data_IF_089478554583
#
_entry.id   IF_089478554583
#
_cell.length_a   1.000
_cell.length_b   1.000
_cell.length_c   1.000
_cell.angle_alpha   90.00
_cell.angle_beta   90.00
_cell.angle_gamma   90.00
#
_symmetry.space_group_name_H-M   'P 1'
#
loop_
_entity.id
_entity.type
_entity.pdbx_description
1 polymer ?
#
# COMPACT_ATOMS: atom_id res chain seq x y z
N UNK A 1 11.92 -20.52 -57.33
CA UNK A 1 11.61 -19.20 -56.88
C UNK A 1 9.99 -18.41 -56.46
N UNK A 2 10.14 -17.70 -55.33
CA UNK A 2 10.90 -17.08 -54.67
C UNK A 2 9.50 -16.90 -53.62
N UNK A 3 9.69 -16.97 -51.70
CA UNK A 3 10.15 -15.36 -50.93
C UNK A 3 9.37 -13.95 -51.34
N UNK A 4 9.17 -13.22 -50.39
CA UNK A 4 9.09 -13.29 -48.49
C UNK A 4 8.07 -12.50 -48.41
N UNK A 5 7.63 -12.09 -47.01
CA UNK A 5 7.60 -11.22 -46.12
C UNK A 5 6.97 -9.74 -46.39
N UNK A 6 6.08 -9.25 -45.57
CA UNK A 6 5.72 -9.01 -44.48
C UNK A 6 4.76 -7.90 -43.89
N UNK A 7 4.19 -7.67 -43.11
CA UNK A 7 4.84 -6.57 -41.91
C UNK A 7 3.41 -6.02 -40.78
N UNK A 8 3.21 -6.45 -39.56
CA UNK A 8 3.04 -5.80 -38.95
C UNK A 8 1.37 -5.56 -38.44
N UNK A 9 1.13 -6.34 -37.52
CA UNK A 9 -0.31 -5.83 -37.04
C UNK A 9 0.23 -4.75 -35.40
N UNK A 10 -0.43 -3.37 -35.50
CA UNK A 10 -0.02 -2.53 -34.78
C UNK A 10 -0.77 -3.00 -33.44
N UNK A 11 0.04 -2.72 -32.19
CA UNK A 11 -0.54 -2.67 -30.91
C UNK A 11 -2.02 -2.09 -31.16
N UNK A 12 -2.95 -3.04 -30.28
CA UNK A 12 -4.16 -2.39 -29.36
C UNK A 12 -3.68 -1.36 -28.45
N UNK A 13 -3.39 0.31 -28.69
CA UNK A 13 -3.54 0.66 -27.94
C UNK A 13 -5.26 0.67 -26.61
N UNK A 14 -4.77 0.42 -25.71
CA UNK A 14 -6.10 0.03 -25.07
C UNK A 14 -6.67 2.00 -24.82
N UNK A 15 -7.33 2.10 -24.84
CA UNK A 15 -8.20 3.70 -24.88
C UNK A 15 -7.96 3.74 -22.80
N UNK A 16 -7.03 4.41 -22.56
CA UNK A 16 -6.70 4.86 -21.28
C UNK A 16 -7.87 5.76 -20.68
N UNK A 17 -8.39 4.91 -19.91
CA UNK A 17 -9.62 5.25 -19.49
C UNK A 17 -8.73 5.81 -17.77
N UNK A 18 -9.37 6.83 -17.15
CA UNK A 18 -8.59 7.59 -16.02
C UNK A 18 -9.41 6.73 -15.30
N UNK A 19 -8.47 5.99 -13.98
CA UNK A 19 -9.18 5.23 -13.01
C UNK A 19 -9.93 5.64 -12.03
N UNK A 20 -11.00 4.96 -11.96
CA UNK A 20 -12.01 5.69 -10.41
C UNK A 20 -11.23 4.51 -9.14
N UNK A 21 -10.61 5.27 -8.10
CA UNK A 21 -9.98 5.30 -7.15
C UNK A 21 -11.30 4.80 -5.47
N UNK A 22 -11.33 4.16 -4.95
CA UNK A 22 -12.01 4.25 -4.07
C UNK A 22 -11.10 3.94 -2.45
N UNK A 23 -9.83 2.73 -2.71
CA UNK A 23 -9.29 2.77 -1.93
C UNK A 23 -7.63 3.46 -2.49
N UNK A 24 -6.52 3.81 -2.45
CA UNK A 24 -5.74 4.49 -3.11
C UNK A 24 -4.15 3.51 -3.18
N UNK A 25 -4.42 3.14 -3.70
CA UNK A 25 -2.93 1.77 -4.26
C UNK A 25 -2.01 3.14 -4.71
N UNK A 26 -0.14 2.86 -3.80
CA UNK A 26 0.62 3.91 -4.26
C UNK A 26 1.35 3.36 -5.18
N UNK A 27 2.79 3.87 -5.67
CA UNK A 27 3.42 3.60 -6.70
C UNK A 27 3.68 1.53 -6.51
N UNK A 28 3.04 0.69 -7.46
CA UNK A 28 3.68 -0.45 -7.24
C UNK A 28 4.64 -0.81 -8.22
N UNK A 29 5.26 -1.38 -7.80
CA UNK A 29 7.00 -1.46 -8.51
C UNK A 29 6.89 -3.66 -9.14
N UNK A 30 7.17 -3.57 -10.16
CA UNK A 30 7.01 -5.48 -10.81
C UNK A 30 8.64 -5.70 -11.00
N UNK A 31 8.82 -6.76 -10.83
CA UNK A 31 9.79 -7.50 -11.01
C UNK A 31 10.60 -7.26 -12.75
N UNK A 32 11.59 -7.00 -13.07
CA UNK A 32 12.53 -7.11 -14.30
C UNK A 32 13.61 -8.30 -14.29
N UNK A 33 13.43 -9.10 -15.21
CA UNK A 33 14.51 -10.13 -15.74
C UNK A 33 15.42 -9.94 -15.44
N UNK A 34 16.18 -10.96 -14.27
CA UNK A 34 17.86 -10.64 -13.48
C UNK A 34 17.91 -12.51 -14.28
N UNK A 35 19.33 -12.24 -13.83
CA UNK A 35 20.26 -13.35 -14.35
C UNK A 35 20.29 -14.13 -12.69
N UNK A 36 19.53 -15.08 -12.16
CA UNK A 36 19.61 -15.59 -10.94
C UNK A 36 20.55 -17.18 -11.25
N UNK A 37 21.09 -17.42 -12.27
CA UNK A 37 21.71 -19.02 -12.22
C UNK A 37 22.83 -18.78 -12.48
N UNK A 38 23.19 -17.91 -13.53
CA UNK A 38 24.81 -17.43 -13.03
C UNK A 38 25.64 -17.57 -12.01
N UNK A 39 25.36 -16.27 -10.99
CA UNK A 39 25.73 -16.20 -9.55
C UNK A 39 25.57 -17.26 -8.86
N UNK A 40 24.82 -18.35 -8.96
CA UNK A 40 24.42 -19.23 -8.08
C UNK A 40 25.14 -20.73 -8.36
N UNK A 41 25.93 -20.44 -9.85
CA UNK A 41 26.25 -21.86 -10.19
C UNK A 41 27.82 -22.49 -9.41
N UNK A 42 27.51 -23.61 -9.10
CA UNK A 42 27.81 -24.35 -8.47
C UNK A 42 27.97 -23.83 -6.61
N UNK A 43 27.12 -22.67 -6.37
CA UNK A 43 27.02 -22.96 -5.00
C UNK A 43 25.59 -23.14 -4.44
N UNK A 44 24.90 -23.45 -4.99
CA UNK A 44 24.17 -24.11 -4.93
C UNK A 44 23.12 -25.20 -5.82
N UNK A 45 22.20 -26.09 -5.77
CA UNK A 45 22.24 -26.96 -6.49
C UNK A 45 21.52 -26.28 -7.63
N UNK A 46 21.28 -27.31 -8.82
CA UNK A 46 21.71 -26.57 -10.28
C UNK A 46 19.83 -26.59 -9.91
N UNK A 47 18.79 -27.75 -9.56
CA UNK A 47 17.28 -27.73 -9.68
C UNK A 47 16.87 -26.62 -8.78
N UNK A 48 17.50 -26.30 -7.38
CA UNK A 48 16.97 -25.21 -6.90
C UNK A 48 17.51 -23.84 -7.89
N UNK A 49 18.53 -23.27 -8.05
CA UNK A 49 18.74 -21.94 -9.17
C UNK A 49 18.09 -22.05 -10.09
N UNK A 50 17.28 -23.38 -10.56
CA UNK A 50 16.49 -23.64 -11.60
C UNK A 50 14.87 -22.68 -11.19
N UNK A 51 14.39 -23.74 -10.03
CA UNK A 51 13.42 -23.35 -9.49
C UNK A 51 13.37 -21.81 -9.19
N UNK A 52 14.08 -21.58 -8.57
CA UNK A 52 14.06 -19.90 -8.20
C UNK A 52 13.88 -19.05 -9.24
N UNK A 53 15.00 -19.27 -10.37
CA UNK A 53 14.48 -18.91 -11.67
C UNK A 53 13.50 -18.82 -12.71
N UNK A 54 12.67 -20.11 -12.60
CA UNK A 54 11.17 -20.65 -13.11
C UNK A 54 10.70 -19.89 -12.62
N UNK A 55 10.05 -19.60 -11.08
CA UNK A 55 9.05 -18.71 -10.54
C UNK A 55 9.31 -17.43 -10.72
N UNK A 56 10.73 -16.71 -10.70
CA UNK A 56 10.34 -15.32 -10.69
C UNK A 56 10.36 -14.96 -12.57
N UNK A 57 10.78 -15.97 -13.22
CA UNK A 57 10.28 -15.88 -14.79
C UNK A 57 8.82 -15.17 -14.65
N UNK A 58 8.22 -16.47 -14.05
CA UNK A 58 6.53 -16.68 -14.25
C UNK A 58 6.28 -15.50 -13.24
N UNK A 59 6.67 -15.10 -12.31
CA UNK A 59 5.74 -13.62 -12.12
C UNK A 59 6.17 -12.51 -12.88
N UNK A 60 7.35 -12.29 -13.35
CA UNK A 60 7.78 -10.56 -14.21
C UNK A 60 6.68 -11.13 -15.30
N UNK A 61 6.68 -12.44 -16.20
CA UNK A 61 5.22 -12.81 -16.95
C UNK A 61 3.75 -12.23 -16.69
N UNK A 62 3.47 -12.09 -15.66
CA UNK A 62 2.50 -12.09 -14.79
C UNK A 62 2.34 -10.68 -14.80
N UNK A 63 3.16 -10.47 -13.95
CA UNK A 63 2.89 -8.72 -13.56
C UNK A 63 3.00 -7.90 -14.39
N UNK A 64 3.57 -7.99 -15.69
CA UNK A 64 3.19 -7.35 -16.42
C UNK A 64 1.50 -6.96 -16.99
N UNK A 65 0.59 -7.68 -16.71
CA UNK A 65 -0.69 -7.96 -17.06
C UNK A 65 -1.77 -7.34 -15.69
N UNK A 66 -1.00 -7.08 -14.79
CA UNK A 66 -1.67 -6.35 -13.61
C UNK A 66 -2.95 -5.55 -13.49
N UNK A 67 -3.76 -5.47 -15.15
CA UNK A 67 -4.84 -4.75 -14.86
C UNK A 67 -5.94 -5.27 -14.03
N UNK A 68 -5.46 -6.05 -12.98
CA UNK A 68 -6.67 -6.63 -12.12
C UNK A 68 -6.89 -7.93 -12.04
N UNK A 69 -6.82 -8.51 -13.39
CA UNK A 69 -7.42 -10.20 -13.94
C UNK A 69 -6.68 -11.08 -13.07
N UNK A 70 -5.12 -10.69 -13.00
CA UNK A 70 -4.12 -11.92 -12.10
C UNK A 70 -3.88 -11.60 -10.92
N UNK A 71 -5.00 -11.42 -10.27
CA UNK A 71 -4.21 -10.39 -8.88
C UNK A 71 -3.90 -12.06 -7.70
N UNK A 72 -4.67 -12.77 -8.08
CA UNK A 72 -5.17 -14.01 -7.52
C UNK A 72 -3.56 -14.98 -8.05
N UNK A 73 -3.80 -14.85 -8.77
CA UNK A 73 -2.87 -15.92 -9.29
C UNK A 73 -1.18 -15.38 -9.33
N UNK A 74 -0.85 -13.87 -9.60
CA UNK A 74 0.09 -13.06 -8.75
C UNK A 74 0.62 -13.57 -7.51
N UNK A 75 -0.26 -13.09 -6.64
CA UNK A 75 -0.11 -13.51 -4.92
C UNK A 75 0.45 -15.29 -4.78
N UNK A 76 -0.48 -15.91 -5.12
CA UNK A 76 0.05 -16.95 -4.97
C UNK A 76 1.58 -17.70 -5.80
N UNK A 77 2.19 -17.30 -6.93
CA UNK A 77 2.80 -17.08 -7.48
C UNK A 77 4.40 -16.24 -6.93
N UNK A 78 3.94 -15.54 -5.82
CA UNK A 78 5.02 -14.14 -5.06
C UNK A 78 5.12 -15.22 -4.11
N UNK A 79 3.88 -15.88 -3.04
CA UNK A 79 4.26 -16.81 -2.02
C UNK A 79 4.84 -17.86 -2.12
N UNK A 80 4.83 -19.04 -3.64
CA UNK A 80 5.86 -19.80 -3.88
C UNK A 80 6.71 -19.50 -4.28
N UNK A 81 7.33 -18.01 -4.56
CA UNK A 81 8.31 -17.83 -4.71
C UNK A 81 9.44 -17.29 -3.59
N UNK A 82 8.59 -16.64 -2.08
CA UNK A 82 9.46 -16.59 -1.22
C UNK A 82 9.74 -17.64 -0.21
N UNK A 83 8.76 -18.54 -0.66
CA UNK A 83 9.42 -19.90 -0.29
C UNK A 83 10.83 -20.43 -0.07
N UNK A 84 11.52 -20.24 -1.47
CA UNK A 84 12.81 -20.79 -2.31
C UNK A 84 13.47 -19.44 -1.99
N UNK A 85 13.01 -17.83 -2.17
CA UNK A 85 13.81 -17.04 -1.84
C UNK A 85 14.34 -16.56 -0.62
N UNK A 86 14.04 -17.23 0.45
CA UNK A 86 13.99 -16.56 1.90
C UNK A 86 15.54 -17.56 2.02
N UNK A 87 15.74 -18.95 1.49
CA UNK A 87 17.00 -19.61 1.64
C UNK A 87 18.21 -18.66 1.01
N UNK A 88 17.95 -17.50 0.18
CA UNK A 88 19.28 -16.74 -0.01
C UNK A 88 19.49 -15.60 0.59
N UNK A 89 18.69 -15.46 1.73
CA UNK A 89 18.83 -14.87 3.14
C UNK A 89 19.40 -15.36 4.17
N UNK A 90 20.20 -16.19 3.93
CA UNK A 90 20.32 -17.09 5.39
C UNK A 90 21.97 -17.00 5.20
N UNK A 91 22.49 -16.42 5.83
CA UNK A 91 23.82 -16.32 6.20
C UNK A 91 24.95 -17.44 6.28
N UNK A 92 24.62 -18.84 6.60
CA UNK A 92 25.26 -20.20 6.25
C UNK A 92 25.34 -20.23 5.18
N UNK A 93 24.55 -20.02 3.90
CA UNK A 93 24.84 -20.45 2.48
C UNK A 93 25.81 -19.38 1.65
N UNK A 94 26.19 -18.32 2.35
CA UNK A 94 27.16 -17.33 2.07
C UNK A 94 26.28 -16.40 0.34
N UNK A 95 25.41 -16.39 0.11
CA UNK A 95 24.66 -16.33 -1.27
C UNK A 95 24.04 -14.63 -1.49
N UNK A 96 23.82 -14.06 0.12
CA UNK A 96 23.16 -13.03 0.25
C UNK A 96 22.95 -11.74 -0.85
N UNK A 97 24.07 -11.45 -1.33
CA UNK A 97 24.86 -10.60 -2.50
C UNK A 97 25.13 -10.64 -3.70
N UNK A 98 25.00 -12.55 -3.99
CA UNK A 98 25.88 -12.26 -5.26
C UNK A 98 24.26 -12.35 -6.26
N UNK A 99 23.29 -12.06 -6.57
CA UNK A 99 22.43 -11.69 -7.14
C UNK A 99 21.80 -10.00 -7.20
N UNK A 100 22.20 -9.62 -8.85
CA UNK A 100 21.54 -8.47 -9.03
C UNK A 100 20.15 -8.76 -9.05
N UNK A 101 18.84 -7.99 -8.25
CA UNK A 101 17.58 -7.72 -8.44
C UNK A 101 17.25 -6.57 -8.95
N UNK A 102 16.22 -7.03 -10.25
CA UNK A 102 16.15 -5.70 -11.10
C UNK A 102 14.29 -5.40 -10.95
N UNK A 103 14.01 -4.06 -10.73
CA UNK A 103 12.91 -3.72 -10.55
C UNK A 103 12.20 -2.17 -10.83
N UNK A 104 11.16 -2.56 -11.45
CA UNK A 104 10.55 -0.91 -12.45
C UNK A 104 9.52 -0.18 -11.49
N UNK A 105 9.27 0.79 -11.47
CA UNK A 105 7.58 0.99 -10.89
C UNK A 105 6.86 0.85 -12.27
N UNK A 106 5.99 0.31 -12.34
CA UNK A 106 4.96 0.08 -13.05
C UNK A 106 4.49 1.54 -14.08
N UNK A 107 3.77 2.33 -13.60
CA UNK A 107 3.69 3.67 -14.19
C UNK A 107 4.27 4.58 -14.89
N UNK A 108 5.57 4.44 -14.54
CA UNK A 108 6.61 5.64 -15.40
C UNK A 108 7.74 5.04 -16.36
N UNK A 109 7.53 3.10 -15.79
CA UNK A 109 8.24 1.99 -16.95
C UNK A 109 9.57 2.50 -17.10
N UNK A 110 10.40 3.83 -16.82
CA UNK A 110 11.79 4.50 -17.37
C UNK A 110 12.61 4.21 -16.57
N UNK A 111 12.44 3.91 -15.24
CA UNK A 111 13.16 3.81 -13.82
C UNK A 111 13.81 2.54 -13.38
N UNK A 112 14.32 1.93 -13.87
CA UNK A 112 14.97 0.16 -13.42
C UNK A 112 15.83 1.04 -12.05
N UNK A 113 15.39 0.41 -10.51
CA UNK A 113 16.01 -0.43 -10.02
C UNK A 113 16.90 -1.62 -9.63
N UNK A 114 18.07 -1.87 -9.58
CA UNK A 114 18.85 -2.63 -9.76
C UNK A 114 19.85 -2.54 -8.30
N UNK A 115 19.32 -3.52 -7.80
CA UNK A 115 20.29 -3.98 -6.32
C UNK A 115 20.71 -5.12 -6.17
N UNK A 116 21.79 -5.66 -5.46
CA UNK A 116 22.71 -6.86 -5.34
C UNK A 116 22.33 -7.34 -4.02
N UNK A 117 21.41 -7.84 -3.39
CA UNK A 117 20.97 -8.42 -1.94
C UNK A 117 19.20 -8.77 -1.56
N UNK A 118 19.60 -10.19 -1.88
CA UNK A 118 18.44 -10.80 -1.24
C UNK A 118 17.52 -10.38 -0.52
N UNK A 119 17.75 -9.62 0.48
CA UNK A 119 16.77 -8.75 1.55
C UNK A 119 15.60 -7.76 1.03
N UNK A 120 16.67 -6.83 -0.28
CA UNK A 120 15.95 -6.00 -1.18
C UNK A 120 15.03 -6.98 -1.98
N UNK A 121 15.34 -7.87 -2.62
CA UNK A 121 14.35 -8.66 -3.27
C UNK A 121 12.93 -9.32 -1.89
N UNK A 122 13.20 -10.17 -0.87
CA UNK A 122 12.36 -10.01 -0.13
C UNK A 122 11.21 -8.68 0.15
N UNK A 123 11.96 -7.42 0.44
CA UNK A 123 11.46 -6.53 0.46
C UNK A 123 10.64 -5.94 -0.96
N UNK A 124 10.92 -6.51 -1.78
CA UNK A 124 10.00 -6.14 -3.32
C UNK A 124 8.91 -6.55 -3.54
N UNK A 125 9.29 -7.84 -3.16
CA UNK A 125 8.27 -8.67 -3.39
C UNK A 125 6.88 -8.71 -2.34
N UNK A 126 7.35 -8.68 -1.00
CA UNK A 126 6.68 -8.05 0.52
C UNK A 126 5.67 -7.26 -0.23
N UNK A 127 6.03 -5.76 -0.31
CA UNK A 127 5.79 -4.90 -0.65
C UNK A 127 4.81 -5.32 -1.99
N UNK A 128 5.06 -5.50 -3.32
CA UNK A 128 4.17 -5.99 -4.44
C UNK A 128 3.11 -6.76 -3.78
N UNK A 129 3.17 -7.63 -2.78
CA UNK A 129 1.55 -8.22 -2.49
C UNK A 129 0.84 -7.51 -1.41
N UNK A 130 1.67 -6.47 -0.79
CA UNK A 130 0.90 -5.53 -0.04
C UNK A 130 -0.12 -4.29 -1.41
N UNK A 131 0.62 -4.23 -2.15
CA UNK A 131 0.45 -3.58 -3.55
C UNK A 131 -1.08 -4.17 -4.08
N UNK A 132 -0.64 -5.64 -4.21
CA UNK A 132 -1.66 -6.11 -5.10
C UNK A 132 -3.25 -6.43 -4.50
N UNK A 133 -3.18 -6.52 -2.88
CA UNK A 133 -3.88 -6.73 -1.80
C UNK A 133 -4.58 -5.42 -1.95
N UNK A 134 -3.94 -4.46 -2.08
CA UNK A 134 -4.82 -2.64 -1.15
C UNK A 134 -5.42 -3.01 -3.52
N UNK A 135 -4.68 -2.85 -4.51
CA UNK A 135 -5.74 -3.09 -5.40
C UNK A 135 -6.96 -4.40 -5.74
N UNK A 136 -7.04 -5.01 -5.08
CA UNK A 136 -8.23 -6.22 -4.61
C UNK A 136 -9.28 -5.66 -3.98
N UNK A 137 -8.77 -4.66 -3.10
CA UNK A 137 -9.81 -4.18 -1.88
C UNK A 137 -10.46 -2.95 -2.61
N UNK A 138 -9.47 -2.37 -3.48
CA UNK A 138 -10.23 -1.37 -4.49
C UNK A 138 -11.04 -1.65 -5.51
N UNK A 139 -10.64 -3.07 -5.89
CA UNK A 139 -12.08 -3.40 -6.60
C UNK A 139 -12.95 -4.08 -6.26
N UNK A 140 -12.75 -4.12 -4.93
CA UNK A 140 -14.10 -4.93 -4.04
C UNK A 140 -15.42 -3.31 -4.00
N UNK A 141 -14.71 -1.95 -3.81
CA UNK A 141 -15.46 -0.90 -3.48
C UNK A 141 -15.63 -0.25 -4.64
N UNK A 142 -15.09 -1.11 -5.91
CA UNK A 142 -15.50 -0.21 -7.08
C UNK A 142 -17.16 -0.50 -7.45
N UNK A 143 -18.32 -0.15 -7.31
CA UNK A 143 -19.48 -0.75 -8.32
C UNK A 143 -19.54 -1.17 -9.58
N UNK A 144 -19.63 -2.57 -9.66
CA UNK A 144 -19.79 -3.24 -11.08
C UNK A 144 -21.24 -2.98 -11.80
N UNK A 145 -21.74 -2.24 -11.47
CA UNK A 145 -23.17 -2.30 -12.26
C UNK A 145 -23.32 -0.99 -13.16
N UNK A 146 -23.21 -1.38 -14.07
CA UNK A 146 -23.58 0.16 -15.26
C UNK A 146 -24.36 -0.25 -16.00
N UNK A 147 -26.20 -0.72 -15.10
CA UNK A 147 -27.56 -1.37 -15.26
C UNK A 147 -28.34 0.03 -15.46
N UNK A 148 -27.59 0.95 -16.13
CA UNK A 148 -28.94 2.29 -16.11
C UNK A 148 -30.14 2.46 -15.20
N UNK A 149 -29.86 2.53 -14.40
CA UNK A 149 -30.58 3.04 -12.89
C UNK A 149 -29.76 3.67 -11.78
N UNK A 150 -28.76 4.42 -12.36
CA UNK A 150 -28.31 5.33 -11.63
C UNK A 150 -27.84 5.22 -10.36
N UNK A 151 -28.08 4.31 -9.49
CA UNK A 151 -27.91 3.54 -8.60
C UNK A 151 -26.72 2.67 -8.40
N UNK A 152 -25.04 3.13 -8.04
CA UNK A 152 -24.14 2.84 -7.82
C UNK A 152 -24.07 2.24 -6.31
N UNK A 153 -24.23 0.65 -5.83
CA UNK A 153 -23.85 0.39 -4.21
C UNK A 153 -22.86 -0.64 -4.54
N UNK A 154 -22.69 -0.78 -3.54
CA UNK A 154 -21.29 -1.55 -2.97
C UNK A 154 -21.91 -2.38 -1.51
N UNK A 155 -21.80 -3.99 -1.60
CA UNK A 155 -22.75 -4.52 -0.81
C UNK A 155 -21.80 -4.53 0.36
N UNK A 156 -22.63 -4.89 1.85
CA UNK A 156 -21.98 -4.70 3.10
C UNK A 156 -20.98 -5.91 3.47
N UNK A 157 -21.41 -7.02 2.44
CA UNK A 157 -20.09 -8.22 2.57
C UNK A 157 -18.73 -7.72 1.94
N UNK A 158 -18.67 -7.36 0.67
CA UNK A 158 -17.73 -6.51 -0.35
C UNK A 158 -16.55 -5.70 0.52
N UNK A 159 -17.15 -4.68 1.27
CA UNK A 159 -16.98 -3.69 2.55
C UNK A 159 -16.69 -4.38 3.80
N UNK A 160 -16.86 -5.50 4.17
CA UNK A 160 -16.35 -6.29 5.18
C UNK A 160 -14.67 -6.80 4.64
N UNK A 161 -15.19 -7.89 3.44
CA UNK A 161 -13.91 -8.29 2.55
C UNK A 161 -12.56 -6.86 2.34
N UNK A 162 -12.96 -6.32 1.89
CA UNK A 162 -11.99 -4.73 1.50
C UNK A 162 -11.82 -4.47 3.07
N UNK A 163 -12.28 -4.51 4.25
CA UNK A 163 -11.59 -4.07 5.53
C UNK A 163 -10.60 -5.54 5.73
N UNK A 164 -10.80 -6.36 5.95
CA UNK A 164 -9.96 -7.78 5.69
C UNK A 164 -8.39 -7.37 5.02
N UNK A 165 -8.71 -7.29 3.69
CA UNK A 165 -8.10 -6.91 2.71
C UNK A 165 -6.79 -6.05 3.05
N UNK A 166 -7.70 -4.93 3.47
CA UNK A 166 -6.71 -3.82 4.11
C UNK A 166 -5.75 -3.95 5.21
N UNK A 167 -6.58 -4.61 6.49
CA UNK A 167 -5.53 -5.30 7.32
C UNK A 167 -4.17 -6.17 7.09
N UNK A 168 -4.94 -7.34 6.15
CA UNK A 168 -3.32 -7.96 5.19
C UNK A 168 -2.78 -7.20 4.43
N UNK A 169 -3.36 -5.83 3.75
CA UNK A 169 -2.19 -5.10 2.98
C UNK A 169 -1.48 -4.35 4.48
N UNK A 170 -2.00 -4.18 5.45
CA UNK A 170 -1.29 -3.55 6.34
C UNK A 170 -0.15 -4.16 7.43
N UNK A 171 -0.02 -5.79 7.09
CA UNK A 171 0.19 -6.92 8.00
C UNK A 171 1.94 -6.67 7.03
N UNK A 172 1.32 -6.84 5.54
CA UNK A 172 2.68 -6.89 4.66
C UNK A 172 4.05 -6.13 4.94
N UNK A 173 3.07 -4.87 5.12
CA UNK A 173 3.52 -3.38 5.20
C UNK A 173 4.75 -3.49 6.56
N UNK A 174 4.04 -3.39 7.54
CA UNK A 174 4.62 -3.21 8.86
C UNK A 174 5.34 -4.21 8.66
N UNK A 175 5.46 -5.90 8.56
CA UNK A 175 6.53 -6.98 8.00
C UNK A 175 7.70 -6.34 7.43
N UNK A 176 7.50 -5.62 6.47
CA UNK A 176 8.90 -5.00 5.27
C UNK A 176 9.69 -4.25 6.42
N UNK A 177 8.72 -2.87 7.22
CA UNK A 177 9.37 -2.21 8.05
C UNK A 177 10.27 -2.83 9.56
N UNK A 178 9.63 -3.78 9.94
CA UNK A 178 10.25 -4.32 11.34
C UNK A 178 10.90 -5.68 11.23
N UNK A 179 10.75 -6.41 9.90
CA UNK A 179 11.69 -7.86 9.89
C UNK A 179 12.70 -7.32 8.74
N UNK A 180 12.37 -6.79 7.77
CA UNK A 180 13.07 -6.93 6.13
C UNK A 180 13.91 -5.75 6.61
N UNK A 181 13.58 -4.83 6.41
CA UNK A 181 14.70 -3.46 6.59
C UNK A 181 15.54 -3.43 7.68
N UNK A 182 15.50 -4.06 8.35
CA UNK A 182 16.23 -4.20 9.73
C UNK A 182 17.82 -4.95 9.57
N UNK A 183 17.45 -6.09 8.07
CA UNK A 183 18.24 -6.74 7.78
C UNK A 183 19.11 -5.91 6.37
N UNK A 184 18.64 -4.73 5.64
CA UNK A 184 19.33 -4.19 5.12
C UNK A 184 20.11 -3.15 5.41
N UNK A 185 21.42 -3.44 4.52
CA UNK A 185 22.55 -2.58 5.09
C UNK A 185 22.54 -0.89 4.72
N UNK A 186 22.72 0.38 5.73
CA UNK A 186 22.32 1.71 5.56
C UNK A 186 22.96 2.05 4.50
N UNK A 187 24.11 1.68 3.03
CA UNK A 187 24.52 2.31 2.54
C UNK A 187 23.61 1.86 1.25
N UNK A 188 23.06 0.64 1.07
CA UNK A 188 21.87 -0.36 0.45
C UNK A 188 20.28 0.79 0.75
N UNK A 189 19.57 1.07 1.84
CA UNK A 189 18.94 1.40 2.61
C UNK A 189 19.15 3.27 1.62
N UNK A 190 19.54 3.40 1.85
CA UNK A 190 20.10 5.32 0.93
C UNK A 190 19.81 4.91 -0.68
N UNK A 191 19.45 3.87 -1.03
CA UNK A 191 19.75 3.54 -2.47
C UNK A 191 18.69 3.10 -3.17
N UNK A 192 17.63 2.39 -1.93
CA UNK A 192 16.24 1.87 -2.24
C UNK A 192 15.18 3.25 -3.10
N UNK A 193 14.54 3.06 -3.90
CA UNK A 193 13.23 4.12 -3.92
C UNK A 193 12.48 4.63 -3.34
N UNK A 194 12.42 5.62 -3.55
CA UNK A 194 11.42 6.53 -2.45
C UNK A 194 10.08 5.38 -1.54
N UNK A 195 9.39 4.71 -2.79
CA UNK A 195 8.73 4.08 -1.94
C UNK A 195 8.71 2.79 -1.38
N UNK A 196 10.28 2.59 -0.97
CA UNK A 196 10.65 1.62 -0.16
C UNK A 196 11.47 1.93 1.08
N UNK A 197 11.49 3.75 1.53
CA UNK A 197 11.81 3.63 2.00
C UNK A 197 10.66 3.65 3.68
N UNK A 198 11.66 3.45 4.68
CA UNK A 198 11.52 3.15 5.89
C UNK A 198 9.61 4.06 6.31
N UNK A 199 9.35 5.26 6.30
CA UNK A 199 8.45 6.41 6.66
C UNK A 199 7.45 6.27 5.69
N UNK A 200 7.97 5.75 4.46
CA UNK A 200 6.38 5.84 3.54
C UNK A 200 6.13 4.87 3.38
N UNK A 201 6.89 2.85 3.48
CA UNK A 201 6.30 1.89 3.81
C UNK A 201 5.53 1.98 4.84
N UNK A 202 5.79 2.54 6.37
CA UNK A 202 4.85 2.71 7.30
C UNK A 202 3.83 3.45 7.45
N UNK A 203 3.59 4.92 6.59
CA UNK A 203 2.56 5.64 6.40
C UNK A 203 1.81 5.03 5.47
N UNK A 204 2.40 4.26 4.55
CA UNK A 204 1.47 3.29 3.45
C UNK A 204 0.37 2.38 4.53
N UNK A 205 1.34 1.71 5.82
CA UNK A 205 0.36 0.98 6.74
C UNK A 205 -0.33 1.66 6.79
N UNK A 206 -0.52 2.74 7.77
CA UNK A 206 -1.05 3.64 8.69
C UNK A 206 -2.33 3.97 7.57
N UNK A 207 -1.86 4.34 6.84
CA UNK A 207 -3.56 4.35 5.46
C UNK A 207 -4.15 3.31 5.26
N UNK A 208 -3.71 2.65 5.49
CA UNK A 208 -4.61 1.01 4.94
C UNK A 208 -5.37 0.68 6.51
N UNK A 209 -5.40 1.21 7.50
CA UNK A 209 -6.16 1.26 8.93
C UNK A 209 -6.85 2.12 8.54
N UNK A 210 -6.22 3.32 8.41
CA UNK A 210 -7.50 4.57 8.70
C UNK A 210 -8.48 4.24 7.30
N UNK A 211 -8.18 3.92 5.91
CA UNK A 211 -9.00 3.07 5.09
C UNK A 211 -9.97 2.33 5.47
N UNK A 212 -9.78 0.78 5.86
CA UNK A 212 -10.51 0.36 7.08
C UNK A 212 -11.61 1.04 7.84
N UNK A 213 -10.96 2.13 8.69
CA UNK A 213 -11.90 2.39 9.67
C UNK A 213 -12.87 3.44 9.36
N UNK A 214 -12.54 4.05 7.88
CA UNK A 214 -13.76 4.24 6.85
C UNK A 214 -14.60 3.95 6.34
N UNK A 215 -14.33 2.70 6.00
CA UNK A 215 -15.26 1.75 5.65
C UNK A 215 -16.19 1.33 6.69
N UNK A 216 -15.37 0.90 7.79
CA UNK A 216 -16.58 0.43 9.12
C UNK A 216 -17.15 2.05 9.57
N UNK A 217 -16.68 2.88 9.51
CA UNK A 217 -17.44 3.65 9.55
C UNK A 217 -18.77 4.69 9.01
N UNK A 218 -18.89 3.97 7.23
CA UNK A 218 -19.76 4.13 6.09
C UNK A 218 -20.55 2.93 6.41
N UNK A 219 -20.32 1.74 6.76
CA UNK A 219 -20.67 0.58 7.53
C UNK A 219 -22.34 0.99 8.67
N UNK A 220 -21.10 1.73 9.55
CA UNK A 220 -22.01 2.23 10.98
C UNK A 220 -23.03 3.54 10.03
N UNK A 221 -22.84 4.49 9.74
CA UNK A 221 -23.46 5.54 9.09
C UNK A 221 -25.02 4.63 8.48
N UNK A 222 -24.92 3.67 7.79
CA UNK A 222 -25.62 3.09 6.92
C UNK A 222 -26.21 2.23 8.12
N UNK A 223 -26.08 1.63 9.34
CA UNK A 223 -26.84 0.82 10.46
C UNK A 223 -27.80 1.43 11.54
N UNK A 224 -28.89 1.45 11.47
CA UNK A 224 -29.58 2.15 12.37
C UNK A 224 -29.64 1.59 13.48
N UNK A 225 -28.91 0.42 13.77
CA UNK A 225 -28.28 0.19 15.45
C UNK A 225 -27.50 0.84 16.05
N UNK A 226 -26.50 1.59 14.78
CA UNK A 226 -24.93 2.20 15.39
C UNK A 226 -25.31 3.36 15.94
N UNK A 227 -24.74 3.90 17.48
CA UNK A 227 -24.70 5.00 18.04
C UNK A 227 -24.04 6.03 17.77
N UNK A 228 -24.33 7.19 17.68
CA UNK A 228 -23.75 8.18 17.79
C UNK A 228 -22.23 8.14 18.41
N UNK A 229 -22.59 7.31 19.23
CA UNK A 229 -21.29 7.66 20.26
C UNK A 229 -19.94 6.99 19.32
N UNK A 230 -20.43 5.43 18.93
CA UNK A 230 -19.74 4.41 17.73
C UNK A 230 -19.25 5.72 16.15
N UNK A 231 -20.12 6.14 16.06
CA UNK A 231 -19.59 7.03 14.79
C UNK A 231 -18.91 8.06 14.93
N UNK A 232 -19.01 8.56 16.08
CA UNK A 232 -17.98 9.57 17.00
C UNK A 232 -16.34 8.93 17.26
N UNK A 233 -16.36 7.91 17.71
CA UNK A 233 -15.26 7.01 18.11
C UNK A 233 -14.73 6.89 16.82
N UNK A 234 -15.16 5.97 15.50
CA UNK A 234 -14.89 5.58 14.22
C UNK A 234 -14.08 6.66 13.90
N UNK A 235 -14.74 7.85 13.61
CA UNK A 235 -14.53 9.21 13.43
C UNK A 235 -12.90 9.83 13.37
N UNK A 236 -12.98 9.89 15.06
CA UNK A 236 -11.63 9.91 15.49
C UNK A 236 -10.55 9.08 15.82
N UNK A 237 -10.86 7.74 15.41
CA UNK A 237 -9.76 6.95 15.12
C UNK A 237 -8.73 6.99 13.74
N UNK A 238 -9.75 7.25 12.95
CA UNK A 238 -9.98 7.36 11.51
C UNK A 238 -8.94 8.64 11.19
N UNK A 239 -9.30 9.92 12.01
CA UNK A 239 -8.59 10.97 12.14
C UNK A 239 -7.10 10.51 12.79
N UNK A 240 -7.33 9.91 14.07
CA UNK A 240 -5.83 9.36 14.53
C UNK A 240 -4.78 8.76 13.85
N UNK A 241 -5.68 7.97 12.64
CA UNK A 241 -4.51 7.19 11.48
C UNK A 241 -3.78 8.59 10.38
N UNK A 242 -4.97 9.18 9.74
CA UNK A 242 -4.45 9.68 8.95
C UNK A 242 -3.30 11.10 9.63
N UNK A 243 -3.53 11.42 10.67
CA UNK A 243 -2.77 11.87 11.59
C UNK A 243 -1.27 11.48 11.86
N UNK A 244 -1.04 10.29 12.11
CA UNK A 244 0.34 9.52 12.05
C UNK A 244 0.53 9.24 10.74
N UNK A 245 -0.02 9.07 9.75
CA UNK A 245 0.74 8.74 8.28
C UNK A 245 0.93 10.12 8.02
N UNK A 246 0.32 11.01 8.01
CA UNK A 246 0.89 12.83 7.56
C UNK A 246 1.92 13.36 8.05
N UNK A 247 1.87 12.67 9.45
CA UNK A 247 3.42 12.81 10.80
C UNK A 247 5.09 11.91 9.87
N UNK A 248 4.11 10.72 9.73
CA UNK A 248 5.10 9.96 9.10
C UNK A 248 6.16 10.45 7.63
N UNK A 249 5.35 10.64 6.92
CA UNK A 249 5.39 11.59 5.93
C UNK A 249 6.30 13.03 5.73
N UNK A 250 6.06 13.88 6.96
CA UNK A 250 6.56 15.19 7.02
C UNK A 250 7.41 15.06 7.49
N UNK A 251 8.35 14.32 8.07
CA UNK A 251 9.91 13.89 8.33
C UNK A 251 10.41 13.45 7.29
N UNK A 252 10.02 13.06 6.27
CA UNK A 252 10.75 12.88 5.15
C UNK A 252 11.07 13.95 4.52
N UNK A 253 12.12 14.02 4.24
CA UNK A 253 12.80 14.99 2.78
C UNK A 253 12.55 13.78 1.49
N UNK A 254 10.83 13.77 1.54
CA UNK A 254 10.43 13.48 -0.09
C UNK A 254 10.76 14.14 -1.25
N UNK A 255 11.76 14.07 -1.88
CA UNK A 255 12.15 14.95 -2.59
C UNK A 255 10.73 15.06 -3.97
N UNK A 256 10.69 16.33 -3.46
CA UNK A 256 9.23 16.83 -4.02
C UNK A 256 9.04 17.13 -5.80
N UNK A 257 10.15 16.54 -6.10
CA UNK A 257 10.32 16.58 -7.69
C UNK A 257 9.81 14.85 -8.48
N UNK A 258 9.60 14.57 -7.09
CA UNK A 258 8.87 13.16 -7.84
C UNK A 258 7.28 13.24 -7.49
N UNK A 259 6.92 13.17 -8.79
CA UNK A 259 5.50 12.97 -8.91
C UNK A 259 4.47 12.43 -8.19
N UNK A 260 5.01 10.89 -7.68
CA UNK A 260 4.41 9.90 -6.78
C UNK A 260 4.27 10.07 -5.27
N UNK A 261 5.05 10.38 -4.65
CA UNK A 261 5.58 10.74 -2.78
C UNK A 261 4.45 11.96 -3.16
N UNK A 262 4.20 12.85 -4.17
CA UNK A 262 3.66 14.19 -3.51
C UNK A 262 2.20 13.56 -3.97
N UNK A 263 1.74 12.83 -4.65
CA UNK A 263 0.52 12.26 -4.58
C UNK A 263 0.28 11.18 -3.70
N UNK A 264 0.86 10.68 -2.96
CA UNK A 264 0.49 10.06 -1.70
C UNK A 264 0.46 11.11 -0.38
N UNK A 265 1.17 11.87 -0.49
CA UNK A 265 1.07 13.05 0.29
C UNK A 265 -0.43 13.92 -0.22
N UNK A 266 -0.71 14.26 -0.83
CA UNK A 266 -2.23 14.78 -1.04
C UNK A 266 -3.51 13.59 -0.91
N UNK A 267 -3.16 12.83 -0.92
CA UNK A 267 -3.91 11.15 -0.67
C UNK A 267 -4.52 11.67 1.00
N UNK A 268 -3.22 11.57 1.48
CA UNK A 268 -3.35 11.38 3.20
C UNK A 268 -3.88 12.97 3.45
N UNK A 269 -3.49 14.07 3.01
CA UNK A 269 -3.79 15.81 3.15
C UNK A 269 -4.97 15.55 3.18
N UNK A 270 -6.43 14.99 1.95
CA UNK A 270 -7.18 14.61 2.17
C UNK A 270 -7.70 13.70 3.07
N UNK A 271 -7.83 13.11 2.77
CA UNK A 271 -8.13 11.72 4.15
C UNK A 271 -8.26 12.49 5.73
N UNK A 272 -6.97 12.92 5.79
CA UNK A 272 -6.93 13.46 7.36
C UNK A 272 -8.11 14.76 7.24
N UNK A 273 -8.13 15.77 6.56
CA UNK A 273 -9.16 16.35 6.57
C UNK A 273 -10.72 16.18 6.54
N UNK A 274 -10.89 15.20 5.49
CA UNK A 274 -12.03 14.41 5.75
C UNK A 274 -12.62 13.67 7.15
N UNK A 275 -11.80 13.23 7.19
CA UNK A 275 -11.54 12.38 9.22
C UNK A 275 -12.01 13.72 10.22
N UNK A 276 -10.53 14.34 9.76
CA UNK A 276 -11.13 15.92 10.81
C UNK A 276 -12.51 16.34 10.81
N UNK A 277 -12.98 16.91 9.92
CA UNK A 277 -14.54 17.26 9.33
C UNK A 277 -15.38 16.25 10.37
N UNK A 278 -15.23 14.96 9.50
CA UNK A 278 -16.20 13.60 10.38
C UNK A 278 -16.15 13.70 11.87
N UNK A 279 -14.97 13.70 12.54
CA UNK A 279 -14.66 13.58 13.98
C UNK A 279 -15.19 14.85 14.63
N UNK A 280 -14.85 15.88 13.88
CA UNK A 280 -15.63 17.70 14.67
C UNK A 280 -17.64 17.56 14.40
N UNK A 281 -17.75 17.25 12.99
CA UNK A 281 -19.57 16.95 13.64
C UNK A 281 -20.08 15.91 14.20
N UNK A 282 -19.54 14.49 14.25
CA UNK A 282 -19.93 13.80 15.51
C UNK A 282 -19.85 13.84 16.81
N UNK A 283 -18.67 15.14 16.91
CA UNK A 283 -18.44 15.33 18.72
C UNK A 283 -19.66 16.49 18.91
N UNK A 284 -19.98 17.29 17.73
CA UNK A 284 -20.72 18.49 17.41
C UNK A 284 -22.00 18.06 18.35
N UNK A 285 -22.36 16.68 17.27
CA UNK A 285 -23.62 16.07 17.31
C UNK A 285 -23.76 15.94 19.15
N UNK A 286 -22.62 15.16 19.48
CA UNK A 286 -22.73 14.34 20.97
C UNK A 286 -22.95 15.58 21.91
N UNK A 287 -22.21 17.18 21.73
CA UNK A 287 -21.89 17.96 22.85
C UNK A 287 -23.65 18.19 22.42
N UNK A 288 -24.16 18.90 21.30
CA UNK A 288 -25.54 19.38 21.23
C UNK A 288 -26.62 18.83 22.09
N UNK A 289 -26.13 17.54 22.40
CA UNK A 289 -27.46 16.69 23.91
C UNK A 289 -27.03 16.97 24.87
N UNK A 290 -26.44 18.09 25.55
CA UNK A 290 -25.74 18.86 27.01
C UNK A 290 -27.02 19.41 26.98
N UNK A 291 -27.23 19.33 28.33
CA UNK A 291 -28.25 20.62 28.31
C UNK A 291 -28.32 21.93 28.89
N UNK A 292 -26.67 22.20 29.09
CA UNK A 292 -26.15 23.14 29.54
C UNK A 292 -25.89 24.55 28.22
N UNK A 293 -26.40 25.77 28.27
CA UNK A 293 -26.08 26.52 26.87
C UNK A 293 -24.39 26.40 26.38
N UNK A 294 -23.48 26.40 27.62
CA UNK A 294 -21.95 25.81 27.07
C UNK A 294 -21.94 25.01 26.48
N UNK A 295 -21.88 23.98 26.21
CA UNK A 295 -22.70 22.76 25.21
C UNK A 295 -22.94 23.18 23.85
N UNK A 296 -24.22 23.67 24.14
CA UNK A 296 -24.58 24.14 22.34
C UNK A 296 -23.70 25.09 21.88
N UNK A 297 -22.66 26.15 22.39
CA UNK A 297 -21.97 27.00 21.84
C UNK A 297 -21.00 26.23 21.51
N UNK A 298 -20.22 25.15 22.49
CA UNK A 298 -19.33 24.37 21.66
C UNK A 298 -20.17 23.59 20.27
N UNK A 299 -21.10 23.08 20.62
CA UNK A 299 -21.81 21.80 19.41
C UNK A 299 -21.41 23.14 18.11
N UNK A 300 -22.17 24.44 18.25
CA UNK A 300 -21.92 24.77 16.70
C UNK A 300 -20.55 25.30 16.81
N UNK A 301 -19.63 25.63 17.38
CA UNK A 301 -18.27 25.72 17.43
C UNK A 301 -17.69 24.31 15.93
N UNK A 302 -18.12 23.44 16.70
CA UNK A 302 -17.54 22.57 16.20
C UNK A 302 -18.28 21.96 14.84
N UNK A 303 -19.62 22.08 14.12
CA UNK A 303 -20.60 22.27 13.24
C UNK A 303 -19.57 23.14 12.40
N UNK A 304 -19.38 24.40 12.51
CA UNK A 304 -18.54 25.66 11.70
C UNK A 304 -17.31 25.56 11.47
N UNK A 305 -16.43 24.66 12.24
CA UNK A 305 -15.00 24.21 11.77
C UNK A 305 -15.37 22.82 11.22
N UNK A 306 -16.53 22.04 11.23
CA UNK A 306 -16.35 20.88 10.19
C UNK A 306 -16.79 21.38 9.06
N UNK A 307 -17.37 21.97 8.86
CA UNK A 307 -17.84 22.92 7.46
C UNK A 307 -17.00 23.62 6.71
N UNK A 308 -16.10 24.60 7.57
CA UNK A 308 -14.74 24.49 6.70
C UNK A 308 -13.81 23.72 6.48
N UNK A 309 -13.38 22.93 7.64
CA UNK A 309 -12.67 21.95 7.23
C UNK A 309 -13.12 21.07 5.85
N UNK A 310 -14.22 20.70 5.61
CA UNK A 310 -14.72 20.18 4.86
C UNK A 310 -14.53 20.81 2.97
N UNK A 311 -14.64 22.39 3.22
CA UNK A 311 -14.58 22.93 2.21
C UNK A 311 -12.64 23.00 1.53
N UNK A 312 -11.82 22.70 2.58
CA UNK A 312 -11.09 22.84 2.41
C UNK A 312 -10.52 21.29 1.77
N UNK A 313 -11.29 20.07 3.02
CA UNK A 313 -10.89 18.46 1.84
C UNK A 313 -11.52 18.81 0.38
N UNK A 314 -12.31 19.37 -0.23
CA UNK A 314 -12.67 19.33 -1.41
C UNK A 314 -11.51 19.77 -2.18
N UNK A 315 -10.40 20.74 -2.07
CA UNK A 315 -9.70 21.19 -2.66
C UNK A 315 -8.59 20.33 -2.46
N UNK A 316 -8.34 19.61 -1.61
CA UNK A 316 -7.20 18.43 -1.25
C UNK A 316 -7.39 17.34 -2.35
N UNK A 317 -9.19 17.16 -2.24
CA UNK A 317 -9.38 15.77 -2.50
C UNK A 317 -9.27 15.67 -4.44
N UNK A 318 -9.31 17.72 -5.27
CA UNK A 318 -9.20 17.57 -6.39
C UNK A 318 -7.53 18.06 -6.38
N UNK A 319 -6.74 18.09 -5.29
CA UNK A 319 -5.24 18.48 -5.55
C UNK A 319 -4.19 16.86 -5.94
N UNK A 320 -4.95 15.78 -5.43
CA UNK A 320 -4.75 14.55 -4.80
C UNK A 320 -5.47 13.70 -6.54
N UNK A 321 -6.58 14.40 -7.09
CA UNK A 321 -7.32 13.94 -8.48
C UNK A 321 -6.00 14.56 -9.38
N UNK A 322 -5.65 15.43 -9.13
CA UNK A 322 -4.95 16.28 -10.80
C UNK A 322 -3.27 15.86 -10.78
N UNK A 323 -2.59 15.65 -9.13
CA UNK A 323 -1.67 14.61 -9.38
C UNK A 323 -1.16 14.05 -10.20
N UNK A 324 -0.55 13.60 -10.95
CA UNK A 324 0.39 12.38 -11.38
C UNK A 324 -0.01 10.99 -10.46
N UNK A 325 -0.38 9.42 -11.20
CA UNK A 325 -0.77 10.00 -12.25
C UNK A 325 -2.43 10.48 -11.77
N UNK A 326 -3.32 11.42 -13.26
CA UNK A 326 -4.29 11.85 -13.12
C UNK A 326 -5.51 10.53 -12.81
N UNK A 327 -6.36 10.73 -11.66
CA UNK A 327 -7.14 9.98 -11.22
C UNK A 327 -8.84 10.64 -11.36
N UNK A 328 -9.59 10.10 -11.33
CA UNK A 328 -11.19 10.59 -11.89
C UNK A 328 -11.17 10.92 -9.77
N UNK A 329 -12.50 12.05 -9.95
CA UNK A 329 -13.23 12.06 -8.60
C UNK A 329 -13.22 10.66 -8.07
N UNK A 330 -13.16 10.53 -6.77
CA UNK A 330 -13.72 9.31 -6.23
C UNK A 330 -14.95 9.72 -5.91
N UNK A 331 -15.92 8.23 -6.27
CA UNK A 331 -17.57 8.20 -6.36
C UNK A 331 -17.94 8.84 -4.62
N UNK A 332 -18.36 9.71 -4.56
CA UNK A 332 -19.09 9.31 -3.03
C UNK A 332 -20.35 8.09 -2.36
N UNK A 333 -19.82 7.74 -1.32
CA UNK A 333 -20.47 6.36 -1.21
C UNK A 333 -20.29 6.78 0.70
N UNK A 334 -20.46 5.89 1.09
CA UNK A 334 -20.49 5.50 2.25
C UNK A 334 -20.41 6.93 3.23
N UNK A 335 -19.91 7.25 4.28
CA UNK A 335 -19.57 8.10 5.60
C UNK A 335 -19.64 9.45 4.44
N UNK A 336 -19.13 9.98 3.79
CA UNK A 336 -18.84 10.76 3.38
C UNK A 336 -19.65 11.30 2.11
N UNK A 337 -20.87 11.03 1.69
CA UNK A 337 -21.86 11.16 1.18
C UNK A 337 -22.65 11.46 2.02
N UNK A 338 -22.65 10.87 3.02
CA UNK A 338 -24.01 11.92 4.13
C UNK A 338 -23.21 12.62 4.64
N UNK A 339 -21.67 13.17 5.17
CA UNK A 339 -21.22 14.03 5.78
C UNK A 339 -21.69 15.35 4.71
N UNK A 340 -21.20 15.19 3.31
CA UNK A 340 -21.34 16.23 2.71
C UNK A 340 -22.38 16.94 2.84
N UNK A 341 -23.51 16.05 2.61
CA UNK A 341 -24.92 16.97 2.59
C UNK A 341 -24.96 17.76 4.24
N UNK A 342 -24.98 16.47 5.40
CA UNK A 342 -25.85 16.55 6.87
C UNK A 342 -24.75 18.04 7.59
N UNK A 343 -23.35 18.46 7.06
CA UNK A 343 -22.65 19.00 7.29
C UNK A 343 -23.06 20.52 7.33
N UNK A 344 -22.71 20.99 6.18
CA UNK A 344 -23.24 22.42 5.77
C UNK A 344 -24.98 22.20 6.31
N UNK A 345 -25.86 21.19 6.24
CA UNK A 345 -26.72 21.73 6.69
C UNK A 345 -27.28 21.63 8.38
N UNK A 346 -26.45 21.10 8.90
CA UNK A 346 -26.26 21.45 10.27
C UNK A 346 -25.83 22.14 10.62
N UNK A 347 -24.56 23.21 10.22
CA UNK A 347 -24.04 24.11 10.74
C UNK A 347 -25.16 25.60 10.25
N UNK A 348 -25.61 25.12 9.32
CA UNK A 348 -26.35 26.37 9.17
C UNK A 348 -27.76 26.46 9.99
N UNK A 349 -28.48 25.47 10.12
CA UNK A 349 -29.12 25.50 11.40
C UNK A 349 -29.46 25.36 12.69
N UNK A 350 -27.52 24.93 13.26
CA UNK A 350 -27.26 24.89 14.65
C UNK A 350 -27.38 26.77 14.83
N UNK A 351 -26.14 27.09 13.78
CA UNK A 351 -25.65 29.09 13.94
C UNK A 351 -26.71 29.43 14.43
N UNK A 352 -27.55 29.33 13.19
CA UNK A 352 -29.28 29.90 13.20
C UNK A 352 -29.67 29.97 14.88
N UNK A 353 -29.89 28.52 15.30
CA UNK A 353 -30.74 28.05 16.59
C UNK A 353 -30.15 28.87 17.90
N UNK A 354 -28.10 28.49 17.71
CA UNK A 354 -27.74 29.28 19.10
C UNK A 354 -27.20 30.52 18.28
N UNK A 355 -26.97 30.90 17.43
CA UNK A 355 -26.53 32.28 17.17
C UNK A 355 -26.21 33.18 18.37
N UNK A 356 -27.47 33.97 18.96
CA UNK A 356 -27.44 34.49 19.94
C UNK A 356 -26.44 34.36 21.94
N UNK A 357 -26.36 33.07 21.63
CA UNK A 357 -25.30 32.38 22.63
C UNK A 357 -23.85 32.61 22.15
N UNK A 358 -23.99 32.49 20.84
CA UNK A 358 -22.24 33.05 20.38
C UNK A 358 -22.08 34.40 20.57
N UNK A 359 -22.99 35.10 20.19
CA UNK A 359 -22.93 36.37 20.25
C UNK A 359 -22.61 36.90 22.41
N UNK A 360 -22.85 36.42 23.23
CA UNK A 360 -23.07 36.20 24.37
C UNK A 360 -21.90 36.39 24.85
N UNK A 361 -21.06 35.13 24.32
CA UNK A 361 -20.20 34.51 25.19
C UNK A 361 -18.82 35.04 23.82
N UNK A 362 -18.54 36.36 23.44
CA UNK A 362 -17.96 37.33 23.02
C UNK A 362 -16.81 36.10 22.46
N UNK A 363 -17.54 35.47 21.20
CA UNK A 363 -16.48 34.77 20.22
C UNK A 363 -15.15 34.89 20.03
N UNK A 364 -13.94 34.01 21.03
CA UNK A 364 -13.08 33.49 21.02
C UNK A 364 -12.95 32.39 22.27
N UNK A 365 -13.64 31.53 21.78
CA UNK A 365 -13.51 30.17 22.02
C UNK A 365 -12.42 29.25 21.54
N UNK A 366 -11.71 28.58 21.98
CA UNK A 366 -11.05 27.74 21.17
C UNK A 366 -12.02 26.17 20.27
N UNK A 367 -11.53 25.91 19.78
CA UNK A 367 -12.46 24.39 19.13
C UNK A 367 -12.11 23.67 20.38
N UNK A 368 -13.12 23.37 20.95
CA UNK A 368 -13.18 21.88 21.77
C UNK A 368 -12.29 20.41 21.29
N UNK A 369 -11.33 20.46 21.88
CA UNK A 369 -10.44 19.44 21.64
C UNK A 369 -11.63 18.12 21.75
N UNK A 370 -10.95 17.26 20.19
CA UNK A 370 -11.11 16.11 19.96
C UNK A 370 -11.53 14.94 21.13
N UNK A 371 -12.20 14.10 21.07
CA UNK A 371 -11.78 12.97 22.44
C UNK A 371 -10.69 11.43 21.79
N UNK A 372 -9.19 11.29 22.59
CA UNK A 372 -8.87 10.47 22.35
C UNK A 372 -9.33 9.25 22.31
N UNK A 373 -8.97 8.23 21.83
CA UNK A 373 -9.49 6.69 21.40
C UNK A 373 -8.47 5.52 21.05
N UNK A 374 -8.63 4.48 21.76
CA UNK A 374 -7.54 3.71 21.67
C UNK A 374 -8.00 2.87 19.65
N UNK A 375 -7.17 2.60 19.31
CA UNK A 375 -7.12 2.14 17.69
C UNK A 375 -7.61 1.04 17.86
N UNK A 376 -8.73 0.45 17.20
CA UNK A 376 -9.36 -0.94 16.90
C UNK A 376 -8.60 -1.63 15.80
N UNK A 377 -8.61 -0.98 15.01
CA UNK A 377 -7.81 -1.66 14.04
C UNK A 377 -6.35 -2.18 13.87
N UNK A 378 -5.89 -3.04 13.62
CA UNK A 378 -4.28 -3.41 13.14
C UNK A 378 -4.23 -3.84 12.69
N UNK A 379 -2.88 -4.21 12.02
CA UNK A 379 -2.11 -5.37 11.09
C UNK A 379 -2.60 -6.40 11.35
N UNK A 380 -2.87 -7.26 10.57
CA UNK A 380 -2.75 -8.90 10.89
C UNK A 380 -1.88 -9.29 10.87
N UNK A 381 -1.34 -10.33 11.60
CA UNK A 381 -0.34 -11.61 12.06
C UNK A 381 0.21 -11.92 10.43
N UNK A 382 1.27 -11.69 9.98
CA UNK A 382 1.86 -11.61 9.06
C UNK A 382 3.28 -12.29 8.91
N UNK A 383 3.60 -13.61 8.37
CA UNK A 383 4.97 -14.02 8.70
C UNK A 383 5.15 -14.70 7.64
N UNK A 384 6.57 -14.72 7.11
CA UNK A 384 7.30 -15.64 6.12
C UNK A 384 7.10 -17.14 6.09
N UNK A 385 6.39 -17.76 4.70
CA UNK A 385 6.56 -18.77 4.43
C UNK A 385 7.86 -19.66 4.56
N UNK A 386 7.44 -21.21 4.87
CA UNK A 386 8.37 -22.36 5.50
C UNK A 386 9.64 -21.71 4.34
N UNK A 387 10.31 -21.86 4.65
CA UNK A 387 12.13 -22.48 3.64
C UNK A 387 11.67 -23.46 3.45
N UNK A 388 11.93 -23.09 2.03
CA UNK A 388 11.87 -24.90 1.03
C UNK A 388 12.62 -26.01 1.68
N UNK A 389 12.59 -27.21 1.80
CA UNK A 389 13.06 -28.27 2.50
C UNK A 389 14.31 -28.42 1.87
N UNK A 390 14.62 -28.18 0.19
CA UNK A 390 15.77 -28.49 -0.63
C UNK A 390 16.94 -27.96 -0.14
N UNK A 391 16.52 -26.67 0.62
CA UNK A 391 17.79 -25.86 1.17
C UNK A 391 18.60 -26.60 2.79
N UNK A 392 17.54 -27.87 2.81
CA UNK A 392 18.36 -28.64 4.03
C UNK A 392 19.33 -29.54 3.36
N UNK A 393 18.31 -30.37 2.39
CA UNK A 393 19.14 -31.41 1.73
C UNK A 393 20.40 -31.19 1.83
N UNK A 394 21.17 -32.11 2.62
CA UNK A 394 22.78 -32.99 3.26
C UNK A 394 24.07 -32.25 1.87
N UNK A 395 24.38 -31.78 2.59
CA UNK A 395 25.92 -31.50 2.19
C UNK A 395 26.21 -31.26 0.23
N UNK A 396 25.27 -30.44 0.32
CA UNK A 396 25.91 -29.96 -1.50
C UNK A 396 27.25 -30.02 -1.65
N UNK A 397 27.20 -31.62 -2.27
CA UNK A 397 28.22 -31.88 -3.07
C UNK A 397 28.94 -31.21 -4.20
N UNK A 398 29.55 -29.83 -3.62
CA UNK A 398 29.88 -28.97 -4.81
C UNK A 398 30.92 -30.03 -5.70
N UNK A 399 30.52 -29.87 -6.46
CA UNK A 399 31.73 -30.94 -7.54
C UNK A 399 32.74 -29.74 -8.11
N UNK A 400 33.41 -29.47 -6.92
CA UNK A 400 35.13 -28.81 -7.63
C UNK A 400 35.99 -29.89 -8.43
N UNK A 401 35.44 -29.90 -9.43
CA UNK A 401 36.58 -30.93 -9.97
C UNK A 401 38.31 -30.15 -9.31
N UNK A 402 38.77 -31.50 -8.77
CA UNK A 402 40.12 -31.22 -8.26
C UNK A 402 41.11 -30.99 -9.61
N UNK A 403 41.20 -30.06 -10.04
CA UNK A 403 42.45 -29.86 -10.98
C UNK A 403 43.42 -30.04 -10.90
N UNK A 404 44.22 -31.55 -10.12
CA UNK A 404 45.59 -31.94 -9.64
C UNK A 404 45.46 -33.19 -9.60
N UNK A 405 44.81 -34.08 -10.50
CA UNK A 405 45.02 -35.51 -10.77
C UNK A 405 45.27 -36.04 -12.43
N UNK A 406 45.68 -34.71 -12.98
CA UNK A 406 46.03 -34.95 -14.57
C UNK A 406 47.62 -34.37 -14.53
N UNK A 407 48.38 -34.52 -13.69
CA UNK A 407 49.72 -34.15 -13.28
C UNK A 407 50.39 -34.78 -12.83
N UNK A 408 50.25 -36.38 -12.53
CA UNK A 408 51.22 -37.33 -12.59
C UNK A 408 50.82 -38.30 -13.64
N UNK A 409 51.41 -38.41 -14.66
CA UNK A 409 52.09 -39.14 -15.56
C UNK A 409 53.29 -38.59 -16.77
N UNK A 410 54.17 -38.05 -16.87
CA UNK A 410 55.60 -38.65 -17.79
C UNK A 410 56.31 -37.41 -17.30
N UNK A 411 56.95 -38.02 -16.56
CA UNK A 411 58.48 -38.19 -16.56
C UNK A 411 59.04 -39.01 -15.66
N UNK A 412 59.57 -40.23 -16.12
CA UNK A 412 60.89 -41.04 -15.49
C UNK A 412 61.32 -42.17 -16.81
N UNK A 413 61.34 -41.93 -17.91
CA UNK A 413 62.52 -42.46 -18.88
C UNK A 413 63.09 -41.74 -19.49
N UNK A 414 64.09 -41.79 -18.91
CA UNK A 414 65.68 -41.75 -19.55
C UNK A 414 66.95 -42.76 -18.90
N UNK A 415 66.65 -43.58 -20.06
CA UNK A 415 68.04 -44.90 -19.26
C UNK A 415 69.21 -43.89 -19.66
N UNK A 416 70.16 -44.29 -18.64
CA UNK A 416 71.83 -43.84 -19.22
C UNK A 416 72.66 -44.91 -19.12
N UNK A 417 73.41 -45.22 -20.17
CA UNK A 417 74.30 -46.55 -20.87
C UNK A 417 75.42 -46.11 -19.57
#
# INVERSE_FOLDING_TARGET
>A
MGCTTSIYAVGRKKKKSVPEVVVFVPSMRIPVQSDLKRPLRGLIPKDLADRLSCLRNQIVLVAEDTGGSAITELLRALEEYLSVLIGLTKKEYGVEGLIQFKWKNLEDGRHETCIANSWFEVLSVVHLMAMLTLLEADSLMIPKDHSGSGIRVVSSDCKRDAVDLLLKAAAYLEFCVRDVLVHIPPDIKKRLPTDLQDAVLEAISIQALGQGTEIQLGLAVECQKATLSVKRRLACEELSYFSQAYHRLSECDIDTNNGYGKKLLWFIKWKFLEAKAAAYYYHGLILDKGNEPSCHVSAVCCFLAAEEILSECKKACLSFCLATPVTRAPPLWGSMKHLQQKIPEVASRKSQMYGYLLEQEKALQALPDLPDFQLSLRPDDYQLPEIDPAWDSEKWEIQGQPLKEHLKDSEDEIETE
#
